data_IF_348881556443
#
_entry.id   IF_348881556443
#
_cell.length_a   1.000
_cell.length_b   1.000
_cell.length_c   1.000
_cell.angle_alpha   90.00
_cell.angle_beta   90.00
_cell.angle_gamma   90.00
#
_symmetry.space_group_name_H-M   'P 1'
#
loop_
_entity.id
_entity.type
_entity.pdbx_description
1 polymer ?
#
# COMPACT_ATOMS: atom_id res chain seq x y z
N UNK A 1 44.72 24.81 -9.63
CA UNK A 1 44.15 23.68 -9.52
C UNK A 1 42.54 23.85 -9.90
N UNK A 2 42.40 23.39 -11.17
CA UNK A 2 41.11 24.12 -12.37
C UNK A 2 40.06 22.57 -11.65
N UNK A 3 38.91 23.10 -11.72
CA UNK A 3 37.82 22.58 -11.08
C UNK A 3 37.16 21.43 -12.27
N UNK A 4 37.96 20.60 -12.80
CA UNK A 4 37.85 19.42 -14.24
C UNK A 4 36.33 18.55 -13.75
N UNK A 5 35.91 18.28 -12.34
CA UNK A 5 35.15 17.41 -11.80
C UNK A 5 33.18 18.67 -12.34
N UNK A 6 33.59 19.73 -12.42
CA UNK A 6 32.48 20.36 -13.01
C UNK A 6 31.44 20.35 -14.36
N UNK A 7 32.08 20.22 -15.65
CA UNK A 7 31.92 19.91 -16.63
C UNK A 7 31.22 18.57 -16.69
N UNK A 8 31.18 17.57 -15.75
CA UNK A 8 30.63 15.90 -15.87
C UNK A 8 28.99 16.58 -15.55
N UNK A 9 28.89 17.67 -14.73
CA UNK A 9 27.36 17.49 -14.17
C UNK A 9 26.19 18.22 -15.12
N UNK A 10 26.56 18.43 -16.55
CA UNK A 10 25.63 19.27 -17.08
C UNK A 10 25.15 18.62 -18.29
N UNK A 11 25.79 17.57 -18.43
CA UNK A 11 25.33 16.38 -19.27
C UNK A 11 24.29 15.23 -18.98
N UNK A 12 23.23 15.76 -18.85
CA UNK A 12 22.35 14.53 -18.19
C UNK A 12 21.75 14.77 -19.41
N UNK A 13 21.63 13.41 -20.16
CA UNK A 13 20.34 13.27 -20.91
C UNK A 13 19.33 12.94 -20.40
N UNK A 14 18.09 13.32 -21.48
CA UNK A 14 16.74 13.48 -21.08
C UNK A 14 16.44 12.38 -20.21
N UNK A 15 15.77 12.48 -19.33
CA UNK A 15 15.22 11.88 -18.19
C UNK A 15 13.91 11.04 -19.22
N UNK A 16 13.71 9.48 -18.92
CA UNK A 16 12.89 8.99 -19.78
C UNK A 16 11.65 9.56 -19.12
N UNK A 17 10.14 9.85 -19.64
CA UNK A 17 9.16 10.31 -19.27
C UNK A 17 8.65 8.75 -17.94
N UNK A 18 7.76 9.44 -16.69
CA UNK A 18 7.35 8.18 -16.14
C UNK A 18 6.15 7.61 -17.06
N UNK A 19 6.56 5.81 -17.06
CA UNK A 19 5.66 5.66 -17.73
C UNK A 19 4.20 5.38 -16.96
N UNK A 20 2.95 5.16 -17.75
CA UNK A 20 1.78 5.57 -17.36
C UNK A 20 1.54 4.34 -16.25
N UNK A 21 2.09 3.36 -16.30
CA UNK A 21 1.86 2.11 -15.74
C UNK A 21 2.04 2.75 -14.01
N UNK A 22 3.02 3.93 -13.60
CA UNK A 22 3.56 4.07 -12.79
C UNK A 22 2.05 5.12 -12.22
N UNK A 23 1.28 5.95 -13.20
CA UNK A 23 0.12 6.63 -12.32
C UNK A 23 -0.82 6.07 -11.89
N UNK A 24 -1.10 4.97 -12.70
CA UNK A 24 -2.46 3.49 -12.37
C UNK A 24 -1.60 3.20 -11.02
N UNK A 25 -0.51 2.67 -10.97
CA UNK A 25 0.01 1.72 -9.49
C UNK A 25 -0.33 2.91 -8.64
N UNK A 26 0.28 4.19 -8.62
CA UNK A 26 0.04 5.29 -7.63
C UNK A 26 -1.67 5.39 -7.24
N UNK A 27 -2.25 5.93 -8.32
CA UNK A 27 -4.01 5.42 -7.89
C UNK A 27 -4.50 4.12 -7.30
N UNK A 28 -3.85 3.28 -7.81
CA UNK A 28 -4.25 2.03 -7.01
C UNK A 28 -4.25 1.93 -5.62
N UNK A 29 -2.83 2.79 -5.01
CA UNK A 29 -2.29 2.52 -3.91
C UNK A 29 -3.17 3.76 -3.24
N UNK A 30 -3.47 4.91 -3.59
CA UNK A 30 -4.13 5.82 -3.18
C UNK A 30 -5.63 5.13 -3.18
N UNK A 31 -6.08 5.00 -3.59
CA UNK A 31 -7.43 4.25 -3.67
C UNK A 31 -7.57 3.45 -2.24
N UNK A 32 -6.52 2.55 -2.25
CA UNK A 32 -7.25 1.51 -0.85
C UNK A 32 -6.70 1.99 0.26
N UNK A 33 -5.44 2.88 0.03
CA UNK A 33 -5.24 3.89 1.17
C UNK A 33 -6.25 4.47 1.91
N UNK A 34 -6.88 4.83 0.93
CA UNK A 34 -8.35 6.44 1.41
C UNK A 34 -9.46 5.43 2.25
N UNK A 35 -9.50 4.36 1.97
CA UNK A 35 -10.25 3.51 2.21
C UNK A 35 -10.30 3.20 3.98
N UNK A 36 -8.95 3.28 4.41
CA UNK A 36 -8.35 3.27 5.50
C UNK A 36 -8.40 4.60 6.42
N UNK A 37 -8.11 5.48 6.09
CA UNK A 37 -8.25 6.87 6.11
C UNK A 37 -9.10 7.38 6.93
N UNK A 38 -10.32 6.83 6.06
CA UNK A 38 -12.03 6.90 6.38
C UNK A 38 -12.52 6.71 7.45
N UNK A 39 -11.68 5.74 8.00
CA UNK A 39 -12.07 5.23 9.06
C UNK A 39 -11.88 6.09 10.35
N UNK A 40 -10.82 7.00 10.36
CA UNK A 40 -10.62 8.12 11.61
C UNK A 40 -12.03 8.91 11.74
N UNK A 41 -12.48 9.33 10.72
CA UNK A 41 -13.45 10.44 11.18
C UNK A 41 -14.77 10.10 11.90
N UNK A 42 -15.05 8.43 11.29
CA UNK A 42 -16.21 7.43 11.26
C UNK A 42 -16.18 6.29 12.71
N UNK A 43 -14.71 6.90 13.27
CA UNK A 43 -14.38 6.16 14.50
C UNK A 43 -15.59 6.19 15.62
N UNK A 44 -16.20 7.43 15.86
CA UNK A 44 -16.77 7.16 16.84
C UNK A 44 -18.21 6.53 16.86
N UNK A 45 -18.70 6.70 15.36
CA UNK A 45 -20.16 5.61 14.97
C UNK A 45 -19.98 4.44 15.11
N UNK A 46 -18.53 3.71 14.26
CA UNK A 46 -18.14 2.60 15.05
C UNK A 46 -17.95 2.06 15.82
N UNK A 47 -17.28 3.20 16.69
CA UNK A 47 -17.31 2.50 18.56
C UNK A 47 -18.60 2.11 19.26
N UNK A 48 -19.63 3.34 18.63
CA UNK A 48 -20.95 3.60 19.18
C UNK A 48 -21.67 2.11 18.93
N UNK A 49 -21.39 1.84 17.28
CA UNK A 49 -22.40 0.62 17.14
C UNK A 49 -21.88 -0.82 17.17
N UNK A 50 -20.59 -1.11 17.92
CA UNK A 50 -20.08 -2.03 18.29
C UNK A 50 -19.99 -2.09 19.97
N UNK A 51 -20.63 -0.92 20.26
CA UNK A 51 -20.51 -0.99 22.49
C UNK A 51 -18.66 -0.68 22.58
N UNK A 52 -17.83 -0.05 21.70
CA UNK A 52 -16.93 -0.53 22.09
C UNK A 52 -16.22 1.42 22.79
N UNK A 53 -14.78 1.05 22.91
CA UNK A 53 -14.67 2.39 22.55
C UNK A 53 -13.96 3.06 21.66
N UNK A 54 -13.93 4.66 21.57
CA UNK A 54 -13.08 5.08 20.01
C UNK A 54 -11.45 4.33 19.95
N UNK A 55 -10.83 4.56 20.95
CA UNK A 55 -9.38 3.90 21.17
C UNK A 55 -9.43 2.64 20.78
N UNK A 56 -10.27 1.53 21.56
CA UNK A 56 -10.04 0.36 21.25
C UNK A 56 -10.51 0.00 19.07
N UNK A 57 -11.53 0.96 18.77
CA UNK A 57 -11.51 0.77 17.46
C UNK A 57 -10.25 1.50 16.62
N UNK A 58 -9.27 2.24 17.13
CA UNK A 58 -8.22 2.75 16.59
C UNK A 58 -7.14 1.83 16.94
N UNK A 59 -7.17 1.15 17.71
CA UNK A 59 -6.67 -0.03 17.84
C UNK A 59 -6.26 -0.96 16.68
N UNK A 60 -7.49 -1.51 16.60
CA UNK A 60 -7.96 -2.34 16.09
C UNK A 60 -7.36 -1.68 14.19
N UNK A 61 -7.83 -0.53 14.32
CA UNK A 61 -7.81 0.04 12.69
C UNK A 61 -5.88 -0.25 12.38
N UNK A 62 -5.36 0.18 13.56
CA UNK A 62 -3.92 -0.07 13.52
C UNK A 62 -3.37 -1.35 13.44
N UNK A 63 -4.39 -2.24 14.34
CA UNK A 63 -3.59 -3.39 13.77
C UNK A 63 -3.80 -4.57 12.35
N UNK A 64 -5.01 -3.79 12.11
CA UNK A 64 -5.01 -4.28 10.75
C UNK A 64 -4.42 -3.78 9.40
N UNK A 65 -3.67 -2.43 9.75
CA UNK A 65 -2.69 -1.75 8.18
C UNK A 65 -1.61 -2.43 9.03
N UNK A 66 -1.09 -2.65 10.50
CA UNK A 66 0.56 -3.25 10.28
C UNK A 66 0.62 -4.89 9.47
N UNK A 67 -0.68 -5.47 10.00
CA UNK A 67 -0.99 -7.12 9.14
C UNK A 67 -1.04 -6.63 7.71
N UNK A 68 -1.53 -5.72 6.90
CA UNK A 68 -1.44 -5.61 5.64
C UNK A 68 -0.32 -5.25 4.92
N UNK A 69 0.53 -4.39 6.08
CA UNK A 69 2.17 -4.53 5.37
C UNK A 69 3.04 -5.37 5.85
N UNK A 70 2.56 -6.08 7.22
CA UNK A 70 3.24 -7.07 7.09
C UNK A 70 3.30 -8.34 5.97
N UNK A 71 2.26 -8.44 5.32
CA UNK A 71 1.51 -9.06 4.83
C UNK A 71 1.57 -8.62 3.07
N UNK A 72 1.79 -7.37 3.24
CA UNK A 72 2.58 -7.17 1.84
C UNK A 72 4.38 -7.58 1.61
N UNK A 73 5.19 -7.00 2.61
CA UNK A 73 6.73 -7.55 2.72
C UNK A 73 6.93 -8.91 2.61
N UNK A 74 5.81 -10.06 3.07
CA UNK A 74 5.66 -11.18 3.22
C UNK A 74 5.59 -11.85 1.65
N UNK A 75 4.30 -11.19 1.36
CA UNK A 75 4.15 -11.79 -0.37
C UNK A 75 4.60 -10.93 -1.27
N UNK A 76 5.63 -10.22 -0.88
CA UNK A 76 5.96 -9.69 -1.76
C UNK A 76 7.41 -10.45 -2.81
N UNK A 77 8.07 -11.43 -1.90
CA UNK A 77 8.88 -12.48 -2.78
C UNK A 77 8.18 -13.37 -3.19
N UNK A 78 7.04 -13.92 -2.76
CA UNK A 78 6.18 -15.06 -3.88
C UNK A 78 5.48 -14.39 -4.77
N UNK A 79 5.01 -13.08 -4.64
CA UNK A 79 4.91 -12.70 -5.83
C UNK A 79 5.55 -12.83 -6.93
N UNK A 80 7.25 -12.58 -6.74
CA UNK A 80 8.27 -12.29 -7.53
C UNK A 80 8.65 -13.73 -8.48
N UNK A 81 8.43 -14.92 -7.50
CA UNK A 81 8.43 -16.03 -7.70
C UNK A 81 7.32 -17.14 -8.40
N UNK A 82 5.76 -16.94 -7.77
CA UNK A 82 5.22 -17.43 -8.87
C UNK A 82 4.33 -17.10 -9.50
N UNK A 83 3.84 -15.60 -9.99
CA UNK A 83 3.54 -14.37 -10.59
C UNK A 83 2.36 -14.39 -9.63
N UNK A 84 2.17 -12.56 -10.56
CA UNK A 84 0.88 -12.01 -9.68
C UNK A 84 -0.19 -12.29 -9.62
N UNK A 85 -0.48 -12.94 -11.12
CA UNK A 85 -1.83 -13.39 -11.00
C UNK A 85 -2.42 -14.62 -10.04
N UNK A 86 -1.11 -15.84 -10.01
CA UNK A 86 -1.59 -16.69 -9.26
C UNK A 86 -1.80 -16.20 -7.71
N UNK A 87 -1.10 -15.17 -7.40
CA UNK A 87 -0.88 -14.70 -5.91
C UNK A 87 -1.80 -14.27 -5.60
N UNK A 88 -2.33 -12.98 -6.45
CA UNK A 88 -3.93 -12.16 -6.14
C UNK A 88 -5.04 -13.66 -6.37
N UNK A 89 -5.06 -14.54 -7.47
CA UNK A 89 -6.25 -15.68 -7.43
C UNK A 89 -6.04 -16.43 -5.96
N UNK A 90 -4.97 -16.79 -5.28
CA UNK A 90 -4.79 -17.11 -4.02
C UNK A 90 -5.28 -16.24 -2.67
N UNK A 91 -5.05 -15.22 -2.72
CA UNK A 91 -5.23 -14.11 -1.90
C UNK A 91 -6.94 -13.78 -2.04
N UNK A 92 -7.43 -13.97 -3.05
CA UNK A 92 -9.08 -13.86 -3.11
C UNK A 92 -9.91 -14.87 -2.73
N UNK A 93 -9.05 -16.17 -3.09
CA UNK A 93 -9.67 -17.56 -2.09
C UNK A 93 -9.67 -17.33 -0.74
N UNK A 94 -8.73 -16.87 -0.27
CA UNK A 94 -8.25 -16.81 1.48
C UNK A 94 -9.19 -15.98 2.12
N UNK A 95 -9.40 -14.85 1.02
CA UNK A 95 -10.63 -13.69 1.14
C UNK A 95 -11.81 -14.49 1.75
N UNK A 96 -12.11 -15.22 0.45
CA UNK A 96 -13.61 -16.06 0.23
C UNK A 96 -13.60 -16.84 1.06
N UNK A 97 -12.41 -17.86 2.21
CA UNK A 97 -12.69 -18.65 3.01
C UNK A 97 -12.68 -17.50 4.52
N UNK A 98 -11.96 -16.69 4.21
CA UNK A 98 -12.40 -15.62 6.46
C UNK A 98 -13.50 -15.33 6.24
N UNK A 99 -14.84 -14.58 4.82
CA UNK A 99 -15.97 -14.65 4.97
C UNK A 99 -16.62 -15.46 5.53
N UNK A 100 -16.44 -16.91 5.40
CA UNK A 100 -17.61 -17.65 6.23
C UNK A 100 -17.00 -18.04 7.58
#
# INVERSE_FOLDING_TARGET
MSNSNQSAFITEAPRAPIPAAAYLLTGCIAVIGSNSLVLGPIAPAVAASFGASVPAVMTAAAAFGLGTSASALFLARYIDRIGARRMLQGALLLLALALV
#
